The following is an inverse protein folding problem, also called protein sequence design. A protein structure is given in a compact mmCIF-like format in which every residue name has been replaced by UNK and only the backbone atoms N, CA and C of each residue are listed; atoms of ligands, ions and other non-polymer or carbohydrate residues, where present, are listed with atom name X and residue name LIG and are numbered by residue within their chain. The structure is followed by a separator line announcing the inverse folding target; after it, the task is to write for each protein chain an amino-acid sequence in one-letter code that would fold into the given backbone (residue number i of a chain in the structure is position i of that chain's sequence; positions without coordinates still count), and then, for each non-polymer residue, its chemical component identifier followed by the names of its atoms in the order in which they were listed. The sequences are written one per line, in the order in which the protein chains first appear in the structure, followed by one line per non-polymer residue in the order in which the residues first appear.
data_IF_025444823333
#
_entry.id   IF_025444823333
#
_cell.length_a   1.000
_cell.length_b   1.000
_cell.length_c   1.000
_cell.angle_alpha   90.00
_cell.angle_beta   90.00
_cell.angle_gamma   90.00
#
_symmetry.space_group_name_H-M   'P 1'
#
loop_
_entity.id
_entity.type
_entity.pdbx_description
1 polymer ?
#
# COMPACT_ATOMS: atom_id res chain seq x y z
N UNK A 1 -17.61 -8.54 -8.28
CA UNK A 1 -16.79 -9.46 -7.05
C UNK A 1 -15.46 -9.16 -7.48
N UNK A 2 -14.67 -8.94 -5.77
CA UNK A 2 -13.45 -8.43 -5.83
C UNK A 2 -13.00 -9.32 -4.88
N UNK A 3 -11.55 -10.57 -5.11
CA UNK A 3 -11.54 -11.12 -5.05
C UNK A 3 -10.30 -11.27 -3.47
N UNK A 4 -10.66 -10.22 -2.64
CA UNK A 4 -9.78 -9.80 -1.54
C UNK A 4 -8.72 -8.98 -2.02
N UNK A 5 -8.28 -8.14 -3.17
CA UNK A 5 -7.40 -7.64 -3.76
C UNK A 5 -8.01 -6.02 -4.35
N UNK A 6 -6.68 -5.17 -3.98
CA UNK A 6 -6.89 -3.83 -4.54
C UNK A 6 -5.79 -3.09 -4.73
N UNK A 7 -6.34 -2.69 -5.88
CA UNK A 7 -4.53 -1.56 -6.67
C UNK A 7 -5.15 0.36 -6.05
N UNK A 8 -4.48 0.92 -5.18
CA UNK A 8 -5.08 2.08 -4.52
C UNK A 8 -3.32 2.74 -4.98
N UNK A 9 -3.95 4.23 -5.00
CA UNK A 9 -2.59 5.01 -5.65
C UNK A 9 -3.02 6.20 -5.06
N UNK A 10 -1.99 6.79 -4.25
CA UNK A 10 -1.64 8.03 -3.66
C UNK A 10 -1.29 8.79 -4.73
N UNK A 11 -2.34 9.93 -5.32
CA UNK A 11 -1.74 11.16 -6.17
C UNK A 11 -0.57 11.89 -5.86
N UNK A 12 0.43 11.87 -6.68
CA UNK A 12 1.68 12.93 -5.67
C UNK A 12 2.44 11.74 -5.12
N UNK A 13 2.57 11.05 -4.85
CA UNK A 13 3.40 10.35 -4.08
C UNK A 13 4.04 9.01 -5.90
N UNK A 14 5.26 8.76 -5.35
CA UNK A 14 5.60 7.56 -6.48
C UNK A 14 5.13 6.10 -5.61
N UNK A 15 4.53 5.58 -6.80
CA UNK A 15 3.80 4.47 -6.07
C UNK A 15 5.38 3.44 -5.86
N UNK A 16 6.46 2.87 -6.11
CA UNK A 16 7.34 2.39 -6.00
C UNK A 16 8.21 2.46 -4.71
N UNK A 17 8.51 3.88 -4.64
CA UNK A 17 9.09 4.04 -3.27
C UNK A 17 7.92 3.91 -1.93
N UNK A 18 6.65 4.56 -2.51
CA UNK A 18 5.68 3.67 -1.27
C UNK A 18 5.81 2.54 -0.83
N UNK A 19 5.76 1.38 -1.91
CA UNK A 19 6.21 0.07 -1.63
C UNK A 19 7.64 -0.29 -1.14
N UNK A 20 8.85 0.74 -0.98
CA UNK A 20 9.34 0.34 -0.60
C UNK A 20 9.90 0.90 1.08
N UNK A 21 9.20 1.88 1.11
CA UNK A 21 8.89 2.49 2.28
C UNK A 21 7.93 1.62 3.06
N UNK A 22 6.93 1.23 2.73
CA UNK A 22 6.14 0.07 3.53
C UNK A 22 6.82 -1.10 4.12
N UNK A 23 7.83 -1.72 3.13
CA UNK A 23 8.57 -2.80 3.25
C UNK A 23 9.64 -2.27 4.70
N UNK A 24 10.75 -1.67 4.16
CA UNK A 24 11.52 -0.65 5.11
C UNK A 24 11.25 -0.30 6.12
N UNK A 25 10.15 0.50 6.61
CA UNK A 25 9.93 1.22 7.67
C UNK A 25 8.66 0.63 8.19
N UNK A 26 7.94 -0.12 7.69
CA UNK A 26 6.49 -0.74 8.48
C UNK A 26 6.36 -2.69 8.10
N UNK A 27 7.85 -2.87 7.18
CA UNK A 27 8.09 -4.13 7.12
C UNK A 27 6.40 -5.00 6.95
N UNK A 28 5.28 -4.22 5.68
CA UNK A 28 4.35 -4.37 5.26
C UNK A 28 4.83 -4.77 3.68
N UNK A 29 4.54 -6.05 3.30
CA UNK A 29 4.71 -6.56 1.87
C UNK A 29 3.72 -6.11 0.92
N UNK A 30 4.06 -5.31 0.11
CA UNK A 30 3.15 -5.01 -1.10
C UNK A 30 3.75 -4.66 -2.58
N UNK A 31 2.81 -4.95 -3.77
CA UNK A 31 3.92 -5.00 -5.03
C UNK A 31 3.41 -3.52 -5.78
N UNK A 32 4.26 -2.67 -6.18
CA UNK A 32 3.88 -1.36 -7.28
C UNK A 32 3.49 -2.15 -8.08
N UNK A 33 2.28 -1.81 -9.05
CA UNK A 33 2.02 -1.75 -10.60
C UNK A 33 2.25 -0.72 -11.48
N UNK A 34 2.94 -0.42 -12.01
CA UNK A 34 3.46 0.63 -12.82
C UNK A 34 3.04 0.29 -13.94
N UNK A 35 1.78 0.85 -15.08
CA UNK A 35 1.82 0.56 -16.09
C UNK A 35 1.18 1.96 -16.93
N UNK A 36 1.81 2.31 -18.41
CA UNK A 36 1.15 3.28 -19.21
C UNK A 36 -0.30 4.04 -19.07
N UNK A 37 -1.41 3.06 -18.48
CA UNK A 37 -2.54 3.35 -18.31
C UNK A 37 -3.19 3.64 -17.07
N UNK A 38 -2.10 2.66 -15.59
CA UNK A 38 -2.49 2.94 -14.49
C UNK A 38 -1.55 2.76 -13.43
N UNK A 39 -1.25 3.16 -12.40
CA UNK A 39 0.13 2.72 -11.47
C UNK A 39 -0.83 2.94 -10.45
N UNK A 40 -0.17 2.32 -9.51
CA UNK A 40 -0.78 1.97 -8.08
C UNK A 40 -0.11 0.92 -7.39
N UNK A 41 -0.62 0.75 -5.97
CA UNK A 41 0.09 -0.47 -5.11
C UNK A 41 -0.82 -1.35 -4.75
N UNK A 42 -0.47 -2.35 -5.35
CA UNK A 42 -1.30 -3.41 -5.54
C UNK A 42 -1.13 -4.59 -3.71
N UNK A 43 -2.56 -4.71 -3.18
CA UNK A 43 -2.68 -5.17 -1.70
C UNK A 43 -3.60 -6.43 -1.76
N UNK A 44 -3.43 -7.15 -1.23
CA UNK A 44 -4.19 -8.21 -0.17
C UNK A 44 -4.09 -8.56 0.41
N UNK A 45 -5.48 -8.33 1.78
CA UNK A 45 -5.55 -9.19 2.66
C UNK A 45 -5.49 -10.60 2.87
N UNK A 46 -5.00 -11.27 3.30
CA UNK A 46 -4.86 -12.86 3.45
C UNK A 46 -5.69 -13.08 4.29
N UNK A 47 -6.11 -14.38 4.88
CA UNK A 47 -7.10 -14.98 5.76
C UNK A 47 -6.51 -15.46 6.66
N UNK A 48 -4.90 -15.13 6.60
CA UNK A 48 -3.52 -15.21 7.71
C UNK A 48 -3.33 -13.65 8.38
N UNK A 49 -4.02 -12.54 7.73
CA UNK A 49 -3.84 -11.27 7.99
C UNK A 49 -5.06 -10.88 9.19
N UNK A 50 -4.37 -10.25 10.31
CA UNK A 50 -5.08 -9.73 11.57
C UNK A 50 -5.89 -8.84 11.17
N UNK A 51 -6.78 -8.59 11.86
CA UNK A 51 -7.42 -6.75 11.77
C UNK A 51 -6.94 -5.99 12.64
N UNK A 52 -5.49 -6.17 13.51
CA UNK A 52 -4.93 -4.98 13.85
C UNK A 52 -3.69 -5.11 12.48
N UNK A 53 -2.82 -6.13 11.82
CA UNK A 53 -2.51 -5.82 10.38
C UNK A 53 -2.64 -5.11 9.61
N UNK A 54 -3.81 -4.91 9.12
CA UNK A 54 -4.82 -4.14 7.99
C UNK A 54 -4.77 -2.77 8.59
N UNK A 55 -5.01 -2.87 10.40
CA UNK A 55 -5.29 -1.70 10.70
C UNK A 55 -4.01 -0.75 10.61
N UNK A 56 -2.98 -1.72 11.08
CA UNK A 56 -1.43 -0.54 10.83
C UNK A 56 -1.37 -0.32 8.99
N UNK A 57 -1.74 -1.36 8.70
CA UNK A 57 -1.56 -0.81 7.21
C UNK A 57 -2.41 0.54 6.52
N UNK A 58 -3.56 0.53 6.90
CA UNK A 58 -4.40 1.77 7.01
C UNK A 58 -3.64 2.90 7.54
N UNK A 59 -3.25 2.67 8.60
CA UNK A 59 -2.80 3.77 9.56
C UNK A 59 -0.97 4.16 9.29
N UNK A 60 -0.59 3.53 8.23
CA UNK A 60 1.03 3.70 7.43
C UNK A 60 0.44 4.70 6.02
N UNK A 61 -0.70 4.11 5.53
CA UNK A 61 -1.22 4.56 4.07
C UNK A 61 -1.91 6.26 4.62
N UNK A 62 -2.33 6.54 5.68
CA UNK A 62 -3.14 7.70 6.24
C UNK A 62 -1.81 8.32 6.82
N UNK A 63 -0.58 7.95 7.07
CA UNK A 63 0.63 8.59 7.09
C UNK A 63 1.22 9.39 6.41
N UNK A 64 1.15 8.86 5.37
CA UNK A 64 2.29 8.82 3.61
C UNK A 64 0.75 9.93 3.37
N UNK A 65 -0.08 9.69 3.49
CA UNK A 65 -1.45 10.70 2.53
C UNK A 65 -1.09 11.93 3.44
N UNK A 66 -0.99 12.15 4.69
CA UNK A 66 -0.50 13.43 5.46
C UNK A 66 0.72 14.20 5.39
N UNK A 67 1.69 13.30 5.54
CA UNK A 67 2.74 13.81 5.17
C UNK A 67 3.81 13.68 4.33
N UNK A 68 3.33 12.93 3.06
CA UNK A 68 4.24 12.23 2.29
C UNK A 68 5.03 11.54 2.90
N UNK A 69 6.45 11.05 1.98
CA UNK A 69 6.77 9.85 2.43
C UNK A 69 8.24 10.33 3.11
N UNK A 70 8.28 10.36 4.49
CA UNK A 70 8.62 10.73 5.89
C UNK A 70 9.33 9.78 6.82
#
# INVERSE_FOLDING_TARGET
FACGIATVQIEGVDTAELADYLWQRRRIFTVAILHDEFEGLRVSPSIYSTLDEVDRFIDAMRGVLARGLV
#
